data_IF_734484876242
#
_entry.id   IF_734484876242
#
_cell.length_a   1.000
_cell.length_b   1.000
_cell.length_c   1.000
_cell.angle_alpha   90.00
_cell.angle_beta   90.00
_cell.angle_gamma   90.00
#
_symmetry.space_group_name_H-M   'P 1'
#
loop_
_entity.id
_entity.type
_entity.pdbx_description
1 polymer ?
#
# COMPACT_ATOMS: atom_id res chain seq x y z
N UNK A 1 11.79 -13.93 5.72
CA UNK A 1 12.60 -12.87 6.63
C UNK A 1 11.45 -12.45 7.64
N UNK A 2 11.98 -12.66 9.02
CA UNK A 2 11.04 -12.08 9.56
C UNK A 2 9.94 -10.45 9.74
N UNK A 3 8.73 -10.69 10.12
CA UNK A 3 7.72 -9.82 9.59
C UNK A 3 8.39 -8.41 10.25
N UNK A 4 8.24 -7.60 8.94
CA UNK A 4 8.49 -6.54 9.37
C UNK A 4 7.66 -5.51 10.07
N UNK A 5 8.20 -4.65 11.46
CA UNK A 5 7.78 -4.46 12.59
C UNK A 5 7.39 -2.93 11.95
N UNK A 6 6.26 -2.30 12.55
CA UNK A 6 5.35 -1.34 12.32
C UNK A 6 6.21 0.11 12.30
N UNK A 7 7.03 -0.14 13.39
CA UNK A 7 7.91 0.74 13.83
C UNK A 7 9.14 0.79 12.88
N UNK A 8 9.63 0.08 11.92
CA UNK A 8 10.74 0.19 11.19
C UNK A 8 9.65 1.25 9.82
N UNK A 9 8.71 0.55 9.35
CA UNK A 9 8.28 1.45 8.49
C UNK A 9 7.64 2.47 8.90
N UNK A 10 7.49 2.92 10.40
CA UNK A 10 6.83 4.19 10.47
C UNK A 10 8.29 5.01 10.69
N UNK A 11 9.70 4.28 10.78
CA UNK A 11 10.51 5.03 10.78
C UNK A 11 10.87 5.64 9.42
N UNK A 12 11.06 4.91 8.08
CA UNK A 12 11.13 4.84 6.75
C UNK A 12 10.26 6.01 6.03
N UNK A 13 9.47 6.06 6.61
CA UNK A 13 7.92 6.95 6.31
C UNK A 13 8.62 8.61 7.05
N UNK A 14 9.05 8.46 7.89
CA UNK A 14 9.39 9.55 8.75
C UNK A 14 10.70 10.28 8.16
N UNK A 15 11.63 9.15 7.95
CA UNK A 15 13.04 9.75 6.66
C UNK A 15 12.71 10.21 5.06
N UNK A 16 11.39 9.55 5.19
CA UNK A 16 10.95 10.31 3.48
C UNK A 16 11.45 9.42 2.50
N UNK A 17 11.72 7.76 2.84
CA UNK A 17 12.30 6.65 1.69
C UNK A 17 10.92 5.88 1.60
N UNK A 18 10.10 5.86 2.30
CA UNK A 18 8.67 5.76 1.68
C UNK A 18 7.58 7.01 1.54
N UNK A 19 7.29 6.99 0.49
CA UNK A 19 6.31 7.78 0.10
C UNK A 19 5.39 7.57 -0.90
N UNK A 20 4.33 8.49 -0.65
CA UNK A 20 3.54 8.46 -1.80
C UNK A 20 3.99 8.95 -3.14
N UNK A 21 3.07 8.39 -4.19
CA UNK A 21 3.54 8.40 -5.80
C UNK A 21 5.18 7.64 -5.98
N UNK A 22 5.20 6.61 -4.91
CA UNK A 22 6.48 5.85 -5.28
C UNK A 22 6.26 4.37 -6.18
N UNK A 23 6.71 4.19 -6.84
CA UNK A 23 6.25 2.51 -7.46
C UNK A 23 6.53 1.41 -6.86
N UNK A 24 5.88 0.61 -7.27
CA UNK A 24 6.58 -1.25 -7.09
C UNK A 24 7.54 -1.49 -6.98
N UNK A 25 8.50 -0.77 -7.75
CA UNK A 25 9.89 -1.11 -7.52
C UNK A 25 10.78 -0.53 -6.37
N UNK A 26 10.57 0.86 -6.56
CA UNK A 26 11.13 1.53 -5.59
C UNK A 26 10.60 1.11 -4.06
N UNK A 27 9.69 1.13 -4.25
CA UNK A 27 8.91 -0.16 -2.76
C UNK A 27 9.87 -1.50 -2.80
N UNK A 28 9.88 -1.96 -3.24
CA UNK A 28 10.77 -3.64 -3.11
C UNK A 28 11.96 -3.35 -2.76
N UNK A 29 12.89 -2.02 -3.80
CA UNK A 29 14.11 -1.73 -3.09
C UNK A 29 14.63 -1.41 -1.81
N UNK A 30 13.28 -0.94 -1.21
CA UNK A 30 13.57 -0.60 0.37
C UNK A 30 13.10 -1.82 1.14
N UNK A 31 11.82 -2.32 0.80
CA UNK A 31 11.30 -2.97 1.75
C UNK A 31 11.78 -4.77 1.40
N UNK A 32 12.30 -4.67 0.01
CA UNK A 32 12.09 -6.32 -0.65
C UNK A 32 10.56 -6.77 -0.88
N UNK A 33 10.79 -8.14 -0.84
CA UNK A 33 9.56 -8.66 -0.99
C UNK A 33 8.31 -8.95 0.02
N UNK A 34 7.37 -8.70 -0.57
CA UNK A 34 6.17 -8.58 0.28
C UNK A 34 6.15 -9.76 1.32
N UNK A 35 5.57 -10.18 2.42
CA UNK A 35 5.16 -11.07 2.97
C UNK A 35 3.88 -11.28 2.67
N UNK A 36 2.65 -10.94 1.54
CA UNK A 36 1.54 -11.61 0.88
C UNK A 36 1.14 -10.30 0.14
N UNK A 37 0.61 -10.68 -1.15
CA UNK A 37 -0.35 -10.17 -1.74
C UNK A 37 -1.85 -9.72 -2.22
N UNK A 38 -2.77 -8.96 -2.13
CA UNK A 38 -3.87 -8.64 -2.20
C UNK A 38 -4.42 -9.29 -3.49
N UNK A 39 -5.81 -9.77 -3.34
CA UNK A 39 -6.60 -10.85 -4.14
C UNK A 39 -6.62 -10.03 -5.51
N UNK A 40 -6.80 -10.55 -6.46
CA UNK A 40 -7.01 -10.34 -8.20
C UNK A 40 -8.13 -10.36 -8.70
N UNK A 41 -8.66 -9.82 -9.98
CA UNK A 41 -9.84 -9.72 -10.19
C UNK A 41 -9.77 -10.29 -11.98
N UNK A 42 -10.89 -10.65 -12.75
CA UNK A 42 -10.97 -10.89 -13.93
C UNK A 42 -10.70 -9.22 -14.87
N UNK A 43 -11.44 -8.22 -14.15
CA UNK A 43 -11.00 -6.89 -14.59
C UNK A 43 -9.69 -6.34 -14.38
N UNK A 44 -8.92 -6.67 -13.04
CA UNK A 44 -7.73 -6.34 -12.56
C UNK A 44 -6.72 -7.13 -12.79
N UNK A 45 -6.13 -7.70 -13.24
CA UNK A 45 -5.24 -9.28 -12.83
C UNK A 45 -4.04 -8.65 -12.10
N UNK A 46 -3.93 -7.19 -11.34
CA UNK A 46 -2.43 -6.73 -10.75
C UNK A 46 -3.09 -6.60 -9.61
N UNK A 47 -2.22 -7.04 -8.29
CA UNK A 47 -3.21 -7.23 -6.91
C UNK A 47 -2.51 -5.89 -6.86
N UNK A 48 -3.82 -5.15 -6.12
CA UNK A 48 -3.28 -3.44 -5.78
C UNK A 48 -3.03 -3.85 -4.37
N UNK A 49 -2.99 -4.66 -3.31
CA UNK A 49 -2.01 -4.45 -2.31
C UNK A 49 -1.06 -5.50 -1.93
N UNK A 50 -0.28 -4.67 -1.49
CA UNK A 50 1.36 -5.61 -0.75
C UNK A 50 1.20 -5.52 0.76
N UNK A 51 1.38 -6.74 1.32
CA UNK A 51 1.76 -6.63 2.83
C UNK A 51 2.78 -7.02 3.47
N UNK A 52 3.56 -6.30 4.48
CA UNK A 52 4.51 -6.28 4.93
C UNK A 52 4.69 -6.00 6.69
N UNK A 53 3.84 -7.30 7.30
CA UNK A 53 3.89 -7.70 8.40
C UNK A 53 2.34 -6.75 8.66
N UNK A 54 1.88 -6.20 9.96
CA UNK A 54 0.82 -4.96 9.83
C UNK A 54 0.89 -4.08 9.40
N UNK A 55 1.12 -4.02 8.30
CA UNK A 55 1.06 -2.52 7.26
C UNK A 55 0.73 -2.86 5.94
N UNK A 56 -0.14 -2.35 4.92
CA UNK A 56 -0.85 -2.37 3.59
C UNK A 56 -0.36 -1.57 2.87
N UNK A 57 0.63 -1.65 1.46
CA UNK A 57 0.45 -0.95 1.21
C UNK A 57 -0.36 -0.92 -0.47
N UNK A 58 -1.29 0.42 -0.64
CA UNK A 58 -1.89 0.11 -1.88
C UNK A 58 -1.78 1.34 -3.49
N UNK A 59 -2.13 0.28 -4.00
CA UNK A 59 -1.42 0.91 -4.85
C UNK A 59 -2.95 1.09 -6.14
N UNK A 60 -3.14 1.98 -7.45
CA UNK A 60 -4.10 2.18 -7.90
C UNK A 60 -4.44 0.57 -8.89
N UNK A 61 -5.53 0.20 -8.93
CA UNK A 61 -5.75 -1.00 -9.84
C UNK A 61 -5.20 -1.22 -11.69
N UNK A 62 -4.71 -1.95 -11.67
CA UNK A 62 -4.02 -2.49 -13.25
C UNK A 62 -4.72 -3.35 -14.18
N UNK A 63 -4.71 -3.09 -15.04
CA UNK A 63 -5.05 -3.91 -16.60
C UNK A 63 -3.86 -5.30 -17.00
N UNK A 64 -2.51 -4.73 -16.53
CA UNK A 64 -1.49 -5.36 -16.77
C UNK A 64 -0.68 -4.79 -16.29
N UNK A 65 0.81 -5.93 -16.22
CA UNK A 65 1.57 -5.57 -15.28
C UNK A 65 2.47 -4.33 -15.18
N UNK A 66 2.69 -3.94 -16.93
CA UNK A 66 3.22 -2.58 -17.33
C UNK A 66 2.32 -1.87 -16.73
N UNK A 67 1.41 -1.92 -16.78
CA UNK A 67 0.49 -0.53 -16.15
C UNK A 67 0.86 -0.34 -14.77
N UNK A 68 0.78 -1.69 -13.92
CA UNK A 68 0.72 -1.20 -12.58
C UNK A 68 2.48 -0.73 -12.39
N UNK A 69 3.42 -1.12 -13.23
CA UNK A 69 4.53 -0.70 -13.00
C UNK A 69 4.81 1.16 -12.94
N UNK A 70 3.93 1.62 -13.61
CA UNK A 70 3.69 2.87 -13.65
C UNK A 70 3.25 3.40 -12.81
N UNK A 71 2.29 2.46 -11.77
CA UNK A 71 1.43 3.40 -10.69
C UNK A 71 2.33 3.80 -9.44
N UNK A 72 1.91 5.02 -8.56
CA UNK A 72 2.78 5.73 -7.59
C UNK A 72 1.69 5.04 -6.41
N UNK A 73 2.38 4.64 -5.58
CA UNK A 73 1.83 3.87 -4.10
C UNK A 73 0.70 5.02 -3.58
N UNK A 74 -0.25 4.67 -3.41
CA UNK A 74 -1.48 5.48 -3.42
C UNK A 74 -2.19 5.63 -1.88
N UNK A 75 -2.05 4.90 -1.07
CA UNK A 75 -2.29 4.73 0.11
C UNK A 75 -1.32 3.39 1.32
N UNK A 76 -1.13 4.09 2.45
CA UNK A 76 -0.53 2.81 3.73
C UNK A 76 -1.75 2.46 4.44
N UNK A 77 -2.25 1.55 5.16
CA UNK A 77 -2.93 1.02 6.09
C UNK A 77 -2.07 0.46 7.08
N UNK A 78 -2.57 0.18 8.15
CA UNK A 78 -1.48 -0.38 9.33
C UNK A 78 -3.39 -1.43 9.80
N UNK A 79 -2.82 -2.25 9.80
CA UNK A 79 -3.77 -3.74 10.32
C UNK A 79 -3.51 -3.77 12.43
N UNK A 80 -4.48 -2.89 12.40
CA UNK A 80 -3.95 -3.14 14.21
C UNK A 80 -4.89 -4.44 14.86
N UNK A 81 -5.67 -4.96 14.42
CA UNK A 81 -6.45 -5.54 14.33
C UNK A 81 -8.14 -5.34 15.01
N UNK A 82 -9.01 -5.96 15.28
CA UNK A 82 -11.08 -5.77 15.59
C UNK A 82 -10.51 -4.21 15.14
N UNK A 83 -11.03 -3.65 14.01
CA UNK A 83 -10.80 -2.81 13.71
C UNK A 83 -9.84 -1.73 12.74
N UNK A 84 -10.83 -1.21 11.68
CA UNK A 84 -10.18 -0.68 10.90
C UNK A 84 -10.20 0.64 11.49
N UNK A 85 -8.54 0.83 12.31
CA UNK A 85 -8.13 2.28 12.59
C UNK A 85 -6.45 2.63 12.74
N UNK A 86 -6.68 3.74 12.16
CA UNK A 86 -5.07 4.35 11.48
C UNK A 86 -4.62 4.13 10.58
N UNK A 87 -5.45 5.45 9.22
CA UNK A 87 -4.79 5.33 7.92
C UNK A 87 -3.72 6.65 8.22
N UNK A 88 -2.44 6.19 7.70
CA UNK A 88 -0.97 7.18 7.51
C UNK A 88 -1.76 7.96 6.08
N UNK A 89 -2.65 9.25 6.17
CA UNK A 89 -2.98 9.48 4.97
C UNK A 89 -1.62 10.42 5.10
N UNK A 90 -0.34 9.92 4.69
CA UNK A 90 0.39 10.73 3.52
C UNK A 90 -0.32 11.27 2.75
N UNK A 91 -1.19 12.33 2.55
CA UNK A 91 -1.81 12.87 1.33
C UNK A 91 -0.76 13.62 0.94
N UNK A 92 -0.43 13.38 -0.42
CA UNK A 92 0.43 14.40 -1.27
C UNK A 92 -0.10 15.96 -1.72
N UNK A 93 -1.62 15.80 -1.58
CA UNK A 93 -2.36 16.68 -1.16
C UNK A 93 -3.24 16.42 0.08
N UNK A 94 -3.70 17.85 0.91
CA UNK A 94 -3.84 17.36 2.33
C UNK A 94 -5.13 17.49 2.15
N UNK A 95 -5.97 16.74 1.60
CA UNK A 95 -7.35 16.49 2.09
C UNK A 95 -7.66 15.00 2.40
N UNK A 96 -9.14 14.74 3.08
CA UNK A 96 -9.48 13.94 4.20
C UNK A 96 -9.13 12.41 3.10
N UNK A 97 -9.55 11.12 3.82
CA UNK A 97 -9.31 10.04 3.17
C UNK A 97 -10.96 10.28 2.51
N UNK A 98 -11.29 9.51 1.36
CA UNK A 98 -12.50 9.23 0.85
C UNK A 98 -12.87 8.27 1.71
N UNK A 99 -14.38 8.52 2.43
CA UNK A 99 -14.53 7.45 3.18
C UNK A 99 -15.19 5.91 2.62
N UNK A 100 -14.68 5.01 3.75
CA UNK A 100 -15.05 3.73 2.95
C UNK A 100 -16.45 3.63 2.59
N UNK A 101 -16.85 3.94 1.71
CA UNK A 101 -18.30 3.41 0.69
C UNK A 101 -18.39 3.16 -0.54
N UNK A 102 -18.48 1.72 -0.63
CA UNK A 102 -18.48 1.04 -2.18
C UNK A 102 -17.74 0.38 -2.54
N UNK A 103 -17.84 -0.85 -2.54
CA UNK A 103 -17.05 -1.95 -3.13
C UNK A 103 -19.48 -2.14 -3.47
N UNK A 104 -19.41 -2.54 -4.58
CA UNK A 104 -20.67 -2.94 -5.05
C UNK A 104 -21.09 -4.12 -4.85
N UNK A 105 -22.83 -3.93 -4.43
CA UNK A 105 -23.33 -5.14 -4.58
C UNK A 105 -23.20 -5.72 -6.02
#
# INVERSE_FOLDING_TARGET
MPPRRLAEVQALIASGQIRLGMTRDELHAVLGEPDDVGLTSNRYPVPCDWKYGDVEFIYPPAKSARHAQTHGLQMIYVDEGEGWEAVYLLTASGGPPPAPGGFLS
#
